data_IF_046655812690
#
_entry.id   IF_046655812690
#
_cell.length_a   1.000
_cell.length_b   1.000
_cell.length_c   1.000
_cell.angle_alpha   90.00
_cell.angle_beta   90.00
_cell.angle_gamma   90.00
#
_symmetry.space_group_name_H-M   'P 1'
#
loop_
_entity.id
_entity.type
_entity.pdbx_description
1 polymer ?
#
# COMPACT_ATOMS: atom_id res chain seq x y z
N UNK A 1 -33.30 3.25 3.13
CA UNK A 1 -31.57 2.33 3.20
C UNK A 1 -31.46 2.89 4.58
N UNK A 2 -30.26 1.77 5.07
CA UNK A 2 -30.57 1.49 6.64
C UNK A 2 -29.26 2.54 6.41
N UNK A 3 -29.07 3.69 7.70
CA UNK A 3 -28.42 5.00 8.22
C UNK A 3 -26.71 4.22 8.03
N UNK A 4 -25.79 4.52 6.96
CA UNK A 4 -24.52 3.86 6.88
C UNK A 4 -23.86 4.80 8.32
N UNK A 5 -23.89 5.58 8.90
CA UNK A 5 -23.31 6.10 10.33
C UNK A 5 -23.62 5.28 11.19
N UNK A 6 -24.78 4.76 11.52
CA UNK A 6 -25.73 4.33 12.89
C UNK A 6 -24.84 2.95 12.57
N UNK A 7 -25.07 2.53 11.13
CA UNK A 7 -24.55 1.10 11.27
C UNK A 7 -22.91 0.65 11.32
N UNK A 8 -22.24 1.82 10.95
CA UNK A 8 -20.73 1.51 11.71
C UNK A 8 -20.38 1.98 13.04
N UNK A 9 -21.21 2.95 13.84
CA UNK A 9 -21.61 3.17 15.01
C UNK A 9 -21.78 2.00 15.68
N UNK A 10 -23.03 1.45 15.28
CA UNK A 10 -23.14 0.05 16.36
C UNK A 10 -21.70 -1.42 15.82
N UNK A 11 -21.32 -0.99 14.63
CA UNK A 11 -19.61 -2.00 14.66
C UNK A 11 -18.33 -1.73 15.16
N UNK A 12 -18.67 -0.02 15.77
CA UNK A 12 -17.51 0.24 16.43
C UNK A 12 -18.01 0.31 18.10
N UNK A 13 -18.93 0.54 18.07
CA UNK A 13 -19.46 -0.19 19.96
C UNK A 13 -19.68 -1.46 20.09
N UNK A 14 -19.22 -2.57 18.94
CA UNK A 14 -18.99 -4.01 19.32
C UNK A 14 -17.73 -4.22 19.45
N UNK A 15 -16.89 -3.78 18.81
CA UNK A 15 -15.44 -3.59 19.20
C UNK A 15 -14.48 -4.36 20.49
N UNK A 16 -14.01 -4.41 20.81
CA UNK A 16 -13.48 -4.96 21.55
C UNK A 16 -11.64 -4.30 22.01
N UNK A 17 -11.32 -3.25 22.96
CA UNK A 17 -12.31 -2.05 23.29
C UNK A 17 -13.14 -1.41 22.47
N UNK A 18 -14.04 -1.42 22.79
CA UNK A 18 -15.38 -0.29 22.18
C UNK A 18 -14.82 0.99 21.39
N UNK A 19 -14.77 1.60 20.01
CA UNK A 19 -14.23 2.48 19.30
C UNK A 19 -14.93 3.72 19.45
N UNK A 20 -14.26 4.57 19.95
CA UNK A 20 -14.73 6.29 20.69
C UNK A 20 -14.64 6.97 18.74
N UNK A 21 -13.85 6.74 17.92
CA UNK A 21 -13.27 6.79 16.58
C UNK A 21 -13.28 6.15 15.12
N UNK A 22 -13.35 5.78 14.67
CA UNK A 22 -13.13 5.28 12.97
C UNK A 22 -12.58 6.05 12.18
N UNK A 23 -11.16 5.72 11.45
CA UNK A 23 -11.14 6.37 10.15
C UNK A 23 -11.07 5.67 8.91
N UNK A 24 -11.67 6.22 7.93
CA UNK A 24 -11.77 5.63 6.76
C UNK A 24 -10.76 6.63 5.55
N UNK A 25 -9.57 6.13 5.59
CA UNK A 25 -9.05 6.68 4.18
C UNK A 25 -9.15 6.68 3.30
N UNK A 26 -8.93 7.06 2.06
CA UNK A 26 -9.11 7.02 0.35
C UNK A 26 -8.28 5.83 0.07
N UNK A 27 -7.22 5.83 0.98
CA UNK A 27 -6.23 4.62 0.13
C UNK A 27 -6.67 3.51 0.53
N UNK A 28 -5.72 2.36 -0.44
CA UNK A 28 -6.11 1.22 -0.45
C UNK A 28 -4.74 0.43 0.53
N UNK A 29 -4.38 -1.25 0.17
CA UNK A 29 -3.12 -1.75 1.05
C UNK A 29 -1.89 -1.29 0.55
N UNK A 30 -1.74 -0.65 -0.83
CA UNK A 30 -0.81 0.11 -1.33
C UNK A 30 -0.76 1.53 -1.58
N UNK A 31 -1.26 2.26 -0.95
CA UNK A 31 -1.28 3.76 -0.64
C UNK A 31 -1.24 4.45 -1.70
N UNK A 32 -2.35 3.67 -2.56
CA UNK A 32 -2.87 4.20 -4.27
C UNK A 32 -3.38 5.62 -4.16
N UNK A 33 -3.25 6.68 -5.10
CA UNK A 33 -3.96 7.62 -4.60
C UNK A 33 -5.00 7.58 -5.88
N UNK A 34 -5.35 6.85 -6.69
CA UNK A 34 -6.82 6.47 -7.31
C UNK A 34 -6.21 4.64 -7.06
N UNK A 35 -7.65 4.23 -6.40
CA UNK A 35 -7.70 3.52 -5.88
C UNK A 35 -9.16 2.43 -6.74
N UNK A 36 -8.86 1.29 -6.87
CA UNK A 36 -10.26 0.19 -7.25
C UNK A 36 -11.44 0.13 -6.43
N UNK A 37 -12.54 0.21 -7.76
CA UNK A 37 -13.88 0.44 -7.06
C UNK A 37 -14.12 -0.34 -6.12
N UNK A 38 -13.45 -1.08 -5.54
CA UNK A 38 -14.02 -2.30 -4.39
C UNK A 38 -13.33 -1.84 -2.69
N UNK A 39 -12.58 -0.26 -3.10
CA UNK A 39 -11.93 0.32 -2.52
C UNK A 39 -11.88 1.63 -1.72
N UNK A 40 -12.68 1.94 -2.94
CA UNK A 40 -13.38 3.21 -2.61
C UNK A 40 -14.50 3.44 -1.35
N UNK A 41 -13.59 3.03 -0.21
CA UNK A 41 -14.75 3.05 1.00
C UNK A 41 -15.48 4.17 1.55
N UNK A 42 -14.23 5.30 1.32
CA UNK A 42 -14.46 6.74 2.23
C UNK A 42 -15.30 7.07 0.99
N UNK A 43 -16.06 7.04 -0.71
CA UNK A 43 -17.10 7.00 -1.51
C UNK A 43 -17.51 6.91 -0.83
N UNK A 44 -17.96 5.34 -0.72
CA UNK A 44 -19.03 4.50 0.20
C UNK A 44 -19.97 5.57 1.50
N UNK A 45 -18.87 5.86 1.99
CA UNK A 45 -19.51 6.12 3.59
C UNK A 45 -19.85 7.52 3.22
N UNK A 46 -19.18 8.58 2.76
CA UNK A 46 -19.65 9.66 2.44
C UNK A 46 -20.05 10.66 1.51
N UNK A 47 -20.36 9.82 0.26
CA UNK A 47 -20.81 10.00 -1.47
C UNK A 47 -19.85 10.76 -1.64
N UNK A 48 -18.87 11.36 -1.33
CA UNK A 48 -17.74 12.33 -1.73
C UNK A 48 -16.47 11.27 -2.39
N UNK A 49 -16.51 12.02 -3.76
CA UNK A 49 -16.18 11.11 -5.12
C UNK A 49 -14.66 11.44 -4.95
N UNK A 50 -14.08 12.41 -4.43
CA UNK A 50 -12.84 13.02 -5.59
C UNK A 50 -11.62 11.99 -4.74
N UNK A 51 -10.53 11.97 -5.01
CA UNK A 51 -9.54 11.00 -5.24
C UNK A 51 -8.85 11.22 -3.64
N UNK A 52 -8.44 12.11 -3.07
CA UNK A 52 -8.25 12.82 -1.80
C UNK A 52 -9.02 12.90 -0.57
N UNK A 53 -8.85 12.00 0.28
CA UNK A 53 -9.26 12.83 1.81
C UNK A 53 -9.39 11.49 3.07
N UNK A 54 -9.81 11.78 4.11
CA UNK A 54 -10.10 10.93 5.09
C UNK A 54 -11.37 11.33 5.89
N UNK A 55 -12.49 10.29 5.37
CA UNK A 55 -12.98 10.18 6.78
C UNK A 55 -12.41 10.06 8.46
N UNK A 56 -13.83 10.59 8.74
CA UNK A 56 -13.35 10.15 10.63
C UNK A 56 -14.83 10.40 11.04
N UNK A 57 -15.60 8.90 11.70
CA UNK A 57 -16.85 8.74 12.33
C UNK A 57 -16.27 8.59 13.60
N UNK A 58 -17.17 9.59 14.52
CA UNK A 58 -16.79 9.67 15.85
C UNK A 58 -18.10 8.86 16.58
N UNK A 59 -18.89 8.53 17.51
CA UNK A 59 -19.87 7.99 18.43
C UNK A 59 -21.06 9.18 17.91
N UNK A 60 -21.13 10.24 17.17
CA UNK A 60 -22.36 11.46 17.52
C UNK A 60 -21.74 12.54 15.99
N UNK A 61 -20.59 12.05 15.71
CA UNK A 61 -20.37 13.17 14.20
C UNK A 61 -19.16 12.49 13.43
N UNK A 62 -19.75 12.65 12.12
CA UNK A 62 -19.10 12.43 10.93
C UNK A 62 -18.11 13.76 10.28
N UNK A 63 -16.72 13.53 9.93
CA UNK A 63 -15.93 14.73 9.58
C UNK A 63 -15.40 13.95 8.16
N UNK A 64 -14.86 15.13 6.79
CA UNK A 64 -14.01 14.90 5.91
C UNK A 64 -13.38 15.70 5.51
N UNK A 65 -11.91 15.27 5.79
CA UNK A 65 -11.08 16.00 5.46
C UNK A 65 -10.64 15.79 4.17
N UNK A 66 -10.53 17.05 3.20
CA UNK A 66 -9.55 16.96 1.71
C UNK A 66 -9.48 18.09 1.36
N UNK A 67 -8.21 18.30 0.28
CA UNK A 67 -7.44 19.44 0.05
C UNK A 67 -8.18 20.40 -1.11
N UNK A 68 -8.04 21.61 -1.20
CA UNK A 68 -8.20 22.60 -2.57
C UNK A 68 -9.14 22.20 -3.02
N UNK A 69 -8.35 21.42 -4.05
CA UNK A 69 -9.19 20.62 -5.27
C UNK A 69 -10.24 20.30 -5.13
N UNK A 70 -10.66 20.14 -3.81
CA UNK A 70 -12.32 19.43 -3.88
C UNK A 70 -13.29 20.32 -3.10
N UNK A 71 -12.80 21.31 -2.55
CA UNK A 71 -13.57 22.06 -1.11
C UNK A 71 -14.86 22.34 -1.57
N UNK A 72 -15.36 22.52 -3.15
CA UNK A 72 -16.66 22.88 -4.00
C UNK A 72 -17.05 21.16 -4.30
N UNK A 73 -16.31 20.58 -4.69
CA UNK A 73 -16.78 19.07 -4.88
C UNK A 73 -17.46 18.51 -3.62
N UNK A 74 -16.45 18.81 -1.97
CA UNK A 74 -16.82 17.90 -1.03
C UNK A 74 -18.16 18.59 -0.39
N UNK A 75 -18.54 19.92 -1.08
CA UNK A 75 -19.73 21.03 -0.34
C UNK A 75 -20.86 20.80 -1.24
N UNK A 76 -20.84 19.83 -2.40
CA UNK A 76 -21.74 19.37 -2.92
C UNK A 76 -22.54 18.11 -2.63
N UNK A 77 -21.67 17.17 -2.40
CA UNK A 77 -21.77 15.81 -2.35
C UNK A 77 -22.06 15.69 -0.75
N UNK A 78 -21.10 16.14 0.07
CA UNK A 78 -21.44 15.84 1.28
C UNK A 78 -22.64 16.22 1.80
N UNK A 79 -23.46 15.08 2.46
CA UNK A 79 -25.03 15.17 3.11
C UNK A 79 -24.43 15.97 4.46
N UNK A 80 -25.67 16.44 4.89
CA UNK A 80 -26.00 17.02 6.14
C UNK A 80 -25.31 16.32 7.47
N UNK A 81 -25.05 15.53 7.48
CA UNK A 81 -24.45 14.64 8.59
C UNK A 81 -22.68 14.56 8.64
N UNK A 82 -22.31 15.53 7.58
CA UNK A 82 -21.36 15.19 7.32
C UNK A 82 -20.45 16.87 7.62
N UNK A 83 -19.65 16.96 8.05
CA UNK A 83 -19.02 18.32 8.21
C UNK A 83 -17.76 18.16 6.97
N UNK A 84 -17.33 18.85 6.30
CA UNK A 84 -16.44 19.29 5.89
C UNK A 84 -15.03 19.93 6.66
N UNK A 85 -14.09 19.36 6.66
CA UNK A 85 -12.86 19.81 6.99
C UNK A 85 -11.88 20.24 5.81
N UNK A 86 -11.33 21.92 5.71
CA UNK A 86 -10.49 22.24 4.50
C UNK A 86 -9.04 22.03 4.98
N UNK A 87 -8.07 20.75 4.37
CA UNK A 87 -6.81 20.60 4.47
C UNK A 87 -6.01 22.15 4.26
N UNK A 88 -5.11 22.86 5.23
CA UNK A 88 -4.71 23.91 5.24
C UNK A 88 -5.22 25.01 5.88
N UNK A 89 -6.62 24.96 6.02
CA UNK A 89 -7.57 25.91 6.28
C UNK A 89 -8.04 25.69 7.98
N UNK A 90 -8.42 24.29 8.13
CA UNK A 90 -8.85 24.31 9.55
C UNK A 90 -7.47 22.94 10.04
N UNK A 91 -8.05 22.84 11.60
CA UNK A 91 -6.65 22.33 12.38
C UNK A 91 -6.76 20.43 11.51
N UNK A 92 -5.41 20.33 11.26
CA UNK A 92 -5.24 18.84 11.08
C UNK A 92 -5.68 17.53 11.68
N UNK A 93 -5.93 16.88 11.20
CA UNK A 93 -6.98 15.30 12.02
C UNK A 93 -6.56 14.89 13.16
N UNK A 94 -5.00 15.14 12.90
CA UNK A 94 -4.51 13.79 14.39
C UNK A 94 -4.62 15.62 15.35
N UNK A 95 -4.29 16.63 14.96
CA UNK A 95 -4.73 17.94 16.44
C UNK A 95 -5.99 17.66 16.62
N UNK A 96 -6.75 17.77 15.51
CA UNK A 96 -8.64 17.64 16.00
C UNK A 96 -8.77 16.19 16.53
N UNK A 97 -8.11 15.49 16.85
CA UNK A 97 -8.65 14.22 17.63
C UNK A 97 -8.19 14.44 18.65
N UNK A 98 -6.45 14.50 19.22
CA UNK A 98 -6.03 15.42 20.35
C UNK A 98 -6.58 15.71 21.08
N UNK A 99 -7.50 17.03 20.74
CA UNK A 99 -8.32 18.36 21.54
C UNK A 99 -9.38 17.73 21.39
N UNK A 100 -10.42 17.02 20.54
CA UNK A 100 -11.69 16.95 20.70
C UNK A 100 -11.98 15.26 21.41
N UNK A 101 -11.15 14.08 21.05
CA UNK A 101 -11.60 13.26 21.69
C UNK A 101 -10.82 12.48 23.16
N UNK A 102 -11.78 12.31 24.02
CA UNK A 102 -11.68 12.22 25.13
C UNK A 102 -10.22 11.62 25.57
N UNK A 103 -9.59 11.64 27.02
CA UNK A 103 -8.29 11.19 27.41
C UNK A 103 -8.78 9.56 26.95
N UNK A 104 -7.84 8.66 26.69
CA UNK A 104 -7.86 7.57 26.49
C UNK A 104 -8.16 6.60 25.06
N UNK A 105 -9.28 7.85 24.46
CA UNK A 105 -10.19 7.00 23.31
C UNK A 105 -9.79 6.32 22.34
N UNK A 106 -10.30 5.46 22.15
CA UNK A 106 -9.97 4.39 21.07
C UNK A 106 -10.11 4.72 19.86
N UNK A 107 -9.03 4.35 18.96
CA UNK A 107 -9.31 5.08 17.45
C UNK A 107 -8.84 3.80 16.74
N UNK A 108 -9.95 3.68 15.97
CA UNK A 108 -10.14 2.62 15.09
C UNK A 108 -9.29 2.74 14.01
N UNK A 109 -8.63 2.55 13.21
CA UNK A 109 -7.63 1.70 11.95
C UNK A 109 -8.32 0.53 11.28
N UNK A 110 -8.16 0.36 9.69
CA UNK A 110 -7.79 -0.66 9.55
C UNK A 110 -6.60 -0.52 8.74
N UNK A 111 -5.61 -1.55 9.18
CA UNK A 111 -3.89 -1.42 9.18
C UNK A 111 -3.75 -1.74 7.91
N UNK A 112 -4.11 -2.27 7.17
CA UNK A 112 -3.97 -1.96 5.72
C UNK A 112 -3.72 -0.78 5.11
N UNK A 113 -5.11 -0.14 5.56
CA UNK A 113 -5.41 1.22 4.27
C UNK A 113 -4.44 2.43 5.21
N UNK A 114 -3.23 2.18 6.03
CA UNK A 114 -2.76 2.86 6.99
C UNK A 114 -1.00 3.13 6.51
N UNK A 115 -0.60 4.34 5.91
CA UNK A 115 1.06 3.81 6.05
C UNK A 115 1.60 3.36 7.43
N UNK A 116 3.33 3.18 7.73
CA UNK A 116 3.56 3.27 8.72
C UNK A 116 3.73 4.63 9.26
N UNK A 117 4.62 5.77 8.59
CA UNK A 117 4.40 6.83 8.47
C UNK A 117 3.50 7.63 9.45
N UNK A 118 2.79 7.85 8.42
CA UNK A 118 0.56 8.06 9.18
C UNK A 118 0.45 7.11 10.70
N UNK A 119 0.39 6.19 10.61
CA UNK A 119 0.51 5.94 12.25
C UNK A 119 1.29 6.30 12.56
N UNK A 120 2.24 6.24 12.75
CA UNK A 120 3.73 6.77 13.90
C UNK A 120 3.36 8.31 14.16
N UNK A 121 2.85 8.61 12.74
CA UNK A 121 2.44 10.46 13.58
C UNK A 121 1.23 10.60 14.63
N UNK A 122 0.34 9.68 13.65
CA UNK A 122 -0.70 9.39 14.89
C UNK A 122 -0.69 8.78 15.92
N UNK A 123 0.06 8.26 16.49
CA UNK A 123 0.51 7.57 17.94
C UNK A 123 0.94 8.57 18.24
N UNK A 124 2.11 9.39 18.02
CA UNK A 124 2.61 10.91 18.30
C UNK A 124 1.62 11.66 18.89
N UNK A 125 1.21 11.85 18.00
CA UNK A 125 -0.08 13.10 18.37
C UNK A 125 -1.11 12.43 19.69
N UNK A 126 -1.36 11.41 19.29
CA UNK A 126 -2.03 10.63 20.67
C UNK A 126 -1.47 10.55 22.06
N UNK A 127 -0.16 10.49 22.41
CA UNK A 127 0.41 10.40 23.33
C UNK A 127 0.48 11.10 24.49
N UNK A 128 -0.06 12.35 24.19
CA UNK A 128 -0.14 13.35 25.47
C UNK A 128 -1.59 12.67 26.23
N UNK A 129 -2.50 12.42 25.61
CA UNK A 129 -3.70 12.12 25.60
C UNK A 129 -3.92 10.78 25.95
N UNK A 130 -3.01 9.34 26.41
CA UNK A 130 -2.98 8.98 26.22
C UNK A 130 -3.87 7.77 24.84
N UNK A 131 -4.26 8.50 24.22
CA UNK A 131 -5.25 7.77 23.08
C UNK A 131 -4.71 6.58 22.46
N UNK A 132 -5.55 5.84 22.35
CA UNK A 132 -5.09 4.34 21.36
C UNK A 132 -4.84 4.43 19.95
N UNK A 133 -4.23 4.20 19.12
CA UNK A 133 -4.46 3.57 17.92
C UNK A 133 -5.14 2.27 18.15
N UNK A 134 -6.44 1.83 17.76
CA UNK A 134 -6.76 0.36 17.65
C UNK A 134 -6.96 -0.46 16.21
N UNK A 135 -6.42 -1.15 15.92
CA UNK A 135 -6.07 -2.03 14.86
C UNK A 135 -7.30 -2.76 14.90
N UNK A 136 -8.56 -2.54 13.43
CA UNK A 136 -9.13 -3.57 13.48
C UNK A 136 -8.93 -4.71 12.78
N UNK A 137 -9.41 -6.02 12.99
CA UNK A 137 -8.91 -7.34 12.43
C UNK A 137 -9.73 -7.28 11.16
N UNK A 138 -10.66 -6.88 10.49
CA UNK A 138 -11.75 -6.87 9.35
C UNK A 138 -11.75 -4.79 9.28
N UNK A 139 -12.05 -4.76 7.91
CA UNK A 139 -12.35 -3.14 7.75
C UNK A 139 -13.73 -3.41 7.81
N UNK A 140 -14.18 -1.84 8.76
CA UNK A 140 -15.59 -2.47 9.25
C UNK A 140 -16.79 -1.62 8.19
N UNK A 141 -15.95 -0.77 7.48
CA UNK A 141 -17.23 -0.79 5.96
C UNK A 141 -17.20 -1.64 5.12
N UNK A 142 -16.27 -2.58 5.44
CA UNK A 142 -16.67 -4.31 4.44
C UNK A 142 -17.82 -4.55 5.12
N UNK A 143 -17.85 -4.96 6.39
CA UNK A 143 -18.79 -5.52 7.15
C UNK A 143 -20.73 -4.78 6.36
N UNK A 144 -20.38 -3.53 6.51
CA UNK A 144 -21.87 -2.70 6.19
C UNK A 144 -22.26 -2.99 4.29
N UNK A 145 -21.01 -2.83 3.94
CA UNK A 145 -20.98 -2.82 2.08
C UNK A 145 -21.58 -3.88 1.53
N UNK A 146 -23.14 -3.97 1.62
CA UNK A 146 -23.59 -5.38 1.07
C UNK A 146 -23.56 -6.00 -0.47
N UNK A 147 -23.44 -4.67 -0.73
CA UNK A 147 -22.91 -4.56 -2.70
C UNK A 147 -21.58 -4.47 -3.06
N UNK A 148 -20.55 -4.96 -2.41
CA UNK A 148 -19.40 -3.88 -2.69
C UNK A 148 -18.89 -4.58 -3.49
N UNK A 149 -18.36 -3.74 -4.99
CA UNK A 149 -17.59 -4.78 -5.77
C UNK A 149 -16.59 -5.78 -5.63
N UNK A 150 -16.79 -6.94 -6.63
CA UNK A 150 -16.03 -8.03 -6.37
C UNK A 150 -14.24 -7.73 -6.45
N UNK A 151 -13.35 -8.17 -6.16
CA UNK A 151 -12.13 -8.51 -6.63
C UNK A 151 -11.82 -8.60 -7.93
N UNK A 152 -11.11 -7.66 -8.53
CA UNK A 152 -10.60 -7.15 -10.38
C UNK A 152 -10.13 -8.38 -10.01
N UNK A 153 -9.86 -8.99 -11.66
CA UNK A 153 -9.24 -10.71 -12.24
C UNK A 153 -8.64 -9.68 -13.35
N UNK A 154 -7.99 -8.92 -13.66
CA UNK A 154 -7.79 -8.36 -15.25
C UNK A 154 -5.94 -9.10 -14.80
N UNK A 155 -5.68 -9.55 -16.25
CA UNK A 155 -4.96 -9.92 -16.61
C UNK A 155 -3.62 -9.33 -16.07
N UNK A 156 -2.73 -10.06 -15.55
CA UNK A 156 -1.39 -9.34 -15.39
C UNK A 156 -0.73 -10.00 -16.60
N UNK A 157 0.24 -9.02 -17.51
CA UNK A 157 0.91 -8.91 -18.75
C UNK A 157 2.65 -8.20 -18.41
N UNK A 158 3.01 -8.90 -19.24
CA UNK A 158 4.43 -9.23 -19.11
C UNK A 158 4.57 -7.78 -19.85
N UNK A 159 5.58 -6.52 -19.54
CA UNK A 159 6.18 -5.26 -19.89
C UNK A 159 7.18 -5.90 -20.59
N UNK A 160 7.50 -5.23 -21.93
CA UNK A 160 8.08 -6.20 -22.71
C UNK A 160 9.85 -5.21 -22.57
N UNK A 161 11.23 -6.23 -22.91
CA UNK A 161 12.39 -5.50 -22.95
C UNK A 161 12.55 -4.29 -23.86
N UNK A 162 11.74 -4.47 -24.77
CA UNK A 162 12.16 -3.26 -25.71
C UNK A 162 11.30 -1.95 -25.26
N UNK A 163 10.80 -1.82 -24.53
CA UNK A 163 9.92 -0.63 -23.58
C UNK A 163 10.33 -0.44 -22.25
N UNK A 164 11.47 -1.38 -21.42
CA UNK A 164 11.69 -1.13 -20.23
C UNK A 164 13.10 -0.78 -20.55
N UNK A 165 13.81 -1.39 -21.52
CA UNK A 165 15.28 -0.90 -21.47
C UNK A 165 15.91 -1.50 -20.51
N UNK A 166 15.93 -1.88 -19.22
CA UNK A 166 15.96 -3.08 -18.53
C UNK A 166 15.83 -4.26 -17.99
N UNK A 167 16.27 -5.31 -17.99
CA UNK A 167 15.93 -6.85 -17.51
C UNK A 167 15.74 -6.43 -15.84
N UNK A 168 14.73 -7.84 -16.16
CA UNK A 168 13.98 -7.91 -14.20
C UNK A 168 15.56 -8.82 -13.73
N UNK A 169 16.07 -9.34 -14.25
CA UNK A 169 17.35 -9.97 -13.37
C UNK A 169 18.60 -8.88 -13.29
N UNK A 170 18.72 -7.71 -14.22
CA UNK A 170 19.11 -6.16 -13.71
C UNK A 170 18.83 -5.81 -12.89
N UNK A 171 17.70 -5.36 -12.74
CA UNK A 171 17.01 -4.65 -11.64
C UNK A 171 17.12 -5.59 -10.31
N UNK A 172 16.68 -6.50 -10.36
CA UNK A 172 16.75 -7.67 -8.62
C UNK A 172 18.56 -7.55 -8.37
N UNK A 173 19.38 -7.92 -9.13
CA UNK A 173 20.86 -7.68 -8.83
C UNK A 173 20.92 -6.40 -8.45
N UNK A 174 20.84 -5.04 -8.66
CA UNK A 174 21.01 -3.78 -8.32
C UNK A 174 20.56 -3.46 -6.82
N UNK A 175 19.31 -4.14 -6.73
CA UNK A 175 17.83 -4.02 -5.32
C UNK A 175 18.98 -4.93 -4.74
N UNK A 176 19.16 -6.09 -4.78
CA UNK A 176 20.24 -6.95 -3.81
C UNK A 176 21.78 -6.36 -3.35
N UNK A 177 22.14 -5.49 -4.30
CA UNK A 177 23.52 -4.68 -4.03
C UNK A 177 23.12 -3.78 -3.19
N UNK A 178 22.01 -2.90 -3.17
CA UNK A 178 21.74 -2.12 -2.04
C UNK A 178 21.35 -2.17 -0.91
N UNK A 179 20.40 -3.33 -1.27
CA UNK A 179 20.19 -4.14 0.19
C UNK A 179 21.40 -4.35 1.18
N UNK A 180 22.83 -5.25 0.51
CA UNK A 180 23.41 -5.67 1.24
C UNK A 180 24.46 -4.37 1.42
N UNK A 181 24.29 -2.57 0.69
CA UNK A 181 25.20 -1.81 1.43
C UNK A 181 24.43 -1.00 2.68
N UNK A 182 22.89 -1.41 2.58
CA UNK A 182 22.03 -0.79 3.94
C UNK A 182 21.98 -1.90 5.07
N UNK A 183 23.04 -2.99 4.86
CA UNK A 183 22.77 -4.12 5.78
C UNK A 183 21.27 -4.78 6.07
N UNK A 184 20.50 -4.83 4.69
CA UNK A 184 19.56 -5.28 4.75
C UNK A 184 19.29 -6.48 4.40
N UNK A 185 18.57 -7.43 5.20
CA UNK A 185 18.61 -8.91 4.60
C UNK A 185 17.25 -9.23 3.65
N UNK A 186 16.34 -8.09 3.40
CA UNK A 186 15.21 -8.27 2.63
C UNK A 186 14.75 -6.12 2.26
N UNK A 187 13.68 -6.55 1.67
CA UNK A 187 12.14 -5.61 1.33
C UNK A 187 10.80 -5.98 1.40
N UNK A 188 10.31 -5.47 2.24
CA UNK A 188 8.85 -5.20 1.59
C UNK A 188 8.34 -4.07 0.52
N UNK A 189 7.77 -4.71 -0.22
CA UNK A 189 7.49 -3.47 -1.90
C UNK A 189 5.87 -3.85 -1.31
N UNK A 190 5.45 -2.63 -1.40
CA UNK A 190 4.03 -2.28 -1.19
C UNK A 190 3.10 -1.54 -2.39
N UNK A 191 3.99 -1.01 -2.95
CA UNK A 191 3.45 0.44 -4.10
C UNK A 191 3.86 -0.25 -5.09
N UNK A 192 2.32 -0.50 -5.77
CA UNK A 192 1.98 -0.83 -6.99
C UNK A 192 2.85 -0.91 -8.42
N UNK A 193 3.41 0.61 -8.34
CA UNK A 193 4.29 1.02 -9.70
C UNK A 193 5.74 0.18 -9.66
N UNK A 194 6.09 -0.16 -8.21
CA UNK A 194 7.69 -0.72 -7.74
C UNK A 194 7.38 -1.89 -8.34
N UNK A 195 6.18 -2.61 -7.59
CA UNK A 195 5.89 -3.92 -8.30
C UNK A 195 5.98 -3.66 -9.69
N UNK A 196 5.37 -3.47 -10.31
CA UNK A 196 5.24 -3.38 -11.95
C UNK A 196 6.72 -2.87 -12.42
N UNK A 197 7.45 -2.16 -11.87
CA UNK A 197 8.62 -1.97 -12.80
C UNK A 197 10.04 -2.84 -12.35
N UNK A 198 9.46 -3.14 -10.88
CA UNK A 198 10.47 -4.02 -10.79
C UNK A 198 10.75 -5.41 -11.52
N UNK A 199 9.66 -6.27 -11.82
CA UNK A 199 9.36 -7.55 -12.36
C UNK A 199 8.84 -7.22 -13.94
N UNK A 200 9.12 -6.10 -14.23
CA UNK A 200 8.63 -5.80 -15.75
C UNK A 200 7.44 -6.29 -16.07
N UNK A 201 6.28 -6.36 -15.28
CA UNK A 201 4.54 -6.35 -15.50
C UNK A 201 3.52 -5.39 -15.22
N UNK A 202 2.37 -5.61 -15.85
CA UNK A 202 1.75 -4.24 -15.85
C UNK A 202 0.28 -5.16 -15.67
N UNK A 203 -0.43 -4.14 -15.66
CA UNK A 203 -1.58 -4.67 -15.39
C UNK A 203 -2.99 -3.69 -15.58
N UNK A 204 -4.22 -3.61 -15.01
CA UNK A 204 -5.37 -3.09 -15.14
C UNK A 204 -6.50 -3.22 -14.04
N UNK A 205 -5.69 -2.77 -12.89
CA UNK A 205 -6.52 -2.95 -11.46
C UNK A 205 -7.28 -1.87 -10.60
N UNK A 206 -6.06 -0.76 -11.32
CA UNK A 206 -6.45 0.64 -10.98
C UNK A 206 -6.75 1.64 -12.03
N UNK A 207 -7.56 2.50 -12.15
CA UNK A 207 -8.34 3.11 -13.37
C UNK A 207 -7.17 3.89 -13.93
N UNK A 208 -6.72 3.97 -15.07
CA UNK A 208 -5.32 5.31 -15.42
C UNK A 208 -3.89 4.94 -14.96
N UNK A 209 -4.00 3.60 -14.05
CA UNK A 209 -2.65 3.47 -13.85
C UNK A 209 -2.80 1.96 -14.24
N UNK A 210 -1.64 1.51 -15.08
CA UNK A 210 -0.86 0.35 -15.92
C UNK A 210 -0.47 -0.92 -14.99
N UNK A 211 -1.03 -0.61 -13.75
CA UNK A 211 -0.75 -1.54 -12.49
C UNK A 211 -1.15 -2.67 -12.18
N UNK A 212 -1.19 -3.88 -11.47
CA UNK A 212 -1.74 -5.49 -10.92
C UNK A 212 -1.96 -4.98 -9.14
N UNK A 213 -2.95 -5.28 -8.64
CA UNK A 213 -2.48 -5.43 -7.07
C UNK A 213 -1.83 -6.32 -6.75
N UNK A 214 -0.65 -5.89 -6.24
CA UNK A 214 0.53 -7.07 -5.95
C UNK A 214 0.84 -6.28 -4.79
N UNK A 215 2.07 -7.10 -3.81
CA UNK A 215 2.98 -7.04 -3.02
C UNK A 215 4.05 -7.88 -3.74
N UNK A 216 5.91 -7.51 -3.71
CA UNK A 216 6.73 -7.84 -3.52
C UNK A 216 7.25 -8.24 -2.26
N UNK A 217 8.26 -9.25 -1.94
CA UNK A 217 9.35 -9.61 -1.06
C UNK A 217 10.13 -9.74 -1.79
N UNK A 218 11.71 -9.04 -1.34
CA UNK A 218 13.25 -9.64 -1.86
C UNK A 218 14.00 -9.52 -0.77
N UNK A 219 14.67 -10.94 -0.53
CA UNK A 219 15.65 -11.02 0.09
C UNK A 219 17.36 -10.91 -0.73
N UNK A 220 18.24 -11.48 -0.38
CA UNK A 220 19.62 -11.52 -1.06
C UNK A 220 19.46 -12.37 -1.92
N UNK A 221 18.40 -13.86 -1.62
CA UNK A 221 18.76 -14.74 -2.20
C UNK A 221 17.23 -15.40 -3.38
N UNK A 222 16.42 -14.51 -2.66
CA UNK A 222 15.02 -14.88 -2.75
C UNK A 222 13.93 -13.50 -3.64
N UNK A 223 12.82 -13.95 -4.55
CA UNK A 223 12.23 -13.18 -5.00
C UNK A 223 10.82 -13.27 -4.58
N UNK A 224 9.86 -12.59 -4.33
CA UNK A 224 8.32 -13.29 -4.27
C UNK A 224 7.49 -12.26 -4.75
N UNK A 225 6.41 -12.80 -5.43
CA UNK A 225 5.44 -12.10 -5.88
C UNK A 225 4.00 -12.44 -5.74
N UNK A 226 3.06 -11.74 -5.05
CA UNK A 226 2.60 -12.05 -3.81
C UNK A 226 0.92 -11.18 -4.67
N UNK A 227 0.14 -11.94 -5.79
CA UNK A 227 -1.00 -11.12 -6.58
C UNK A 227 -1.82 -13.03 -6.69
N UNK A 228 -3.35 -11.90 -6.86
CA UNK A 228 -4.72 -13.41 -6.86
C UNK A 228 -3.84 -14.17 -8.26
N UNK A 229 -3.59 -15.55 -8.04
CA UNK A 229 -2.76 -16.21 -8.97
C UNK A 229 -3.77 -16.27 -10.29
N UNK A 230 -5.11 -15.90 -10.08
CA UNK A 230 -6.03 -16.28 -11.41
C UNK A 230 -5.73 -15.16 -12.76
N UNK A 231 -4.71 -13.78 -12.22
CA UNK A 231 -4.66 -12.50 -12.75
C UNK A 231 -3.55 -13.34 -13.56
N UNK A 232 -2.60 -14.01 -13.31
CA UNK A 232 -1.16 -15.01 -13.72
C UNK A 232 -1.53 -16.01 -14.99
N UNK A 233 -1.33 -15.54 -15.88
CA UNK A 233 -1.34 -16.90 -17.06
C UNK A 233 -0.16 -17.41 -17.40
N UNK A 234 0.17 -18.44 -17.75
CA UNK A 234 0.96 -19.60 -17.86
C UNK A 234 1.96 -18.77 -18.56
N UNK A 235 1.65 -18.15 -19.60
CA UNK A 235 3.38 -17.26 -20.38
C UNK A 235 3.75 -16.29 -18.68
N UNK A 236 3.05 -15.86 -18.44
CA UNK A 236 3.78 -14.88 -17.32
C UNK A 236 4.30 -15.25 -16.38
N UNK A 237 3.42 -16.49 -15.45
CA UNK A 237 4.44 -17.07 -14.57
C UNK A 237 5.56 -18.31 -14.85
N UNK A 238 5.75 -18.40 -16.45
CA UNK A 238 7.00 -18.78 -16.69
C UNK A 238 7.61 -17.81 -17.02
N UNK A 239 7.54 -16.53 -17.24
CA UNK A 239 8.37 -15.35 -17.02
C UNK A 239 9.01 -14.83 -15.94
N UNK A 240 8.47 -15.26 -14.84
CA UNK A 240 8.37 -14.99 -13.32
C UNK A 240 9.54 -16.11 -13.04
N UNK A 241 9.19 -17.38 -13.40
CA UNK A 241 9.94 -18.30 -12.65
C UNK A 241 11.30 -18.24 -13.37
N UNK A 242 11.36 -18.31 -14.93
CA UNK A 242 12.64 -17.61 -15.54
C UNK A 242 13.65 -16.64 -14.86
N UNK A 243 13.34 -15.65 -14.46
CA UNK A 243 13.50 -14.43 -13.37
C UNK A 243 13.86 -15.08 -12.08
N UNK A 244 13.46 -16.07 -11.93
CA UNK A 244 13.64 -16.53 -10.29
C UNK A 244 12.86 -16.49 -9.29
N UNK A 245 11.54 -15.66 -9.58
CA UNK A 245 10.21 -15.23 -8.69
C UNK A 245 9.39 -16.19 -8.75
N UNK A 246 9.48 -16.66 -7.40
CA UNK A 246 8.31 -16.84 -6.87
C UNK A 246 6.53 -16.57 -7.05
N UNK A 247 6.04 -16.71 -7.63
CA UNK A 247 4.13 -16.49 -6.95
C UNK A 247 3.43 -17.27 -6.23
N UNK A 248 3.13 -16.47 -5.22
CA UNK A 248 2.36 -16.38 -3.88
C UNK A 248 0.80 -15.94 -4.20
N UNK A 249 -0.24 -16.76 -3.40
CA UNK A 249 -1.70 -15.50 -3.08
C UNK A 249 -1.08 -14.49 -2.76
N UNK A 250 -2.15 -14.11 -3.33
CA UNK A 250 -2.04 -12.24 -2.44
C UNK A 250 -2.22 -12.01 -1.39
N UNK A 251 -2.79 -12.97 -0.15
CA UNK A 251 -2.96 -12.69 1.23
C UNK A 251 -1.86 -13.54 1.89
N UNK A 252 -0.90 -14.47 1.35
CA UNK A 252 0.12 -14.92 1.79
C UNK A 252 1.23 -13.97 2.06
N UNK A 253 1.19 -12.72 1.90
CA UNK A 253 2.01 -11.67 2.09
C UNK A 253 2.69 -11.32 3.75
N UNK A 254 0.98 -11.69 4.82
CA UNK A 254 1.13 -11.19 5.86
C UNK A 254 1.85 -12.45 6.74
N UNK A 255 1.75 -13.66 6.08
CA UNK A 255 2.32 -14.99 6.83
C UNK A 255 4.12 -15.17 7.05
N UNK A 256 4.38 -14.28 5.18
CA UNK A 256 5.38 -14.17 4.75
C UNK A 256 6.59 -13.24 5.51
N UNK A 257 5.67 -11.74 5.38
CA UNK A 257 6.51 -11.05 6.35
C UNK A 257 7.00 -11.15 7.89
N UNK A 258 5.98 -12.27 8.41
CA UNK A 258 6.17 -12.81 9.68
C UNK A 258 7.16 -13.76 9.81
N UNK A 259 7.58 -14.79 8.58
CA UNK A 259 8.71 -15.30 8.19
C UNK A 259 9.66 -15.20 7.76
N UNK A 260 9.55 -13.41 7.34
CA UNK A 260 10.80 -12.41 7.06
C UNK A 260 11.41 -11.88 8.73
N UNK A 261 10.32 -11.52 9.24
CA UNK A 261 10.87 -11.09 10.50
C UNK A 261 11.77 -12.08 11.34
N UNK A 262 11.40 -13.25 11.39
CA UNK A 262 11.92 -14.54 12.02
C UNK A 262 12.95 -15.30 10.90
N UNK A 263 13.18 -14.76 10.04
CA UNK A 263 14.86 -14.95 9.31
C UNK A 263 14.58 -16.45 8.93
N UNK A 264 12.98 -16.87 8.60
CA UNK A 264 12.20 -18.35 8.28
C UNK A 264 12.17 -18.32 6.76
N UNK A 265 11.92 -17.03 6.30
CA UNK A 265 10.99 -17.23 4.79
C UNK A 265 12.06 -17.55 3.34
N UNK A 266 13.57 -17.90 3.30
CA UNK A 266 14.09 -18.07 2.40
C UNK A 266 14.42 -19.78 2.92
N UNK A 267 14.03 -20.38 4.04
CA UNK A 267 14.23 -21.37 4.28
C UNK A 267 12.89 -22.46 3.78
N UNK A 268 11.59 -21.75 3.94
CA UNK A 268 10.49 -22.16 3.46
C UNK A 268 10.68 -22.38 2.44
N UNK A 269 11.07 -21.62 1.31
CA UNK A 269 10.86 -22.39 -0.21
C UNK A 269 11.22 -23.35 -0.94
N UNK A 270 12.46 -24.68 0.61
CA UNK A 270 13.22 -25.54 -0.27
C UNK A 270 14.09 -25.36 -1.24
N UNK A 271 14.72 -24.18 -1.51
CA UNK A 271 15.36 -23.78 -2.38
C UNK A 271 17.12 -24.38 -1.50
N UNK A 272 17.36 -25.17 -1.83
CA UNK A 272 18.62 -25.77 -1.74
C UNK A 272 19.80 -24.81 -2.74
N UNK A 273 20.23 -24.07 -2.25
CA UNK A 273 21.49 -23.84 -2.91
C UNK A 273 22.17 -24.28 -2.50
N UNK A 274 23.04 -24.77 -3.75
CA UNK A 274 24.63 -25.85 -3.52
C UNK A 274 25.56 -24.94 -2.90
N UNK A 275 25.93 -26.11 -1.46
CA UNK A 275 27.33 -25.28 -1.09
C UNK A 275 28.29 -25.11 -1.80
N UNK A 276 28.43 -23.74 -2.48
CA UNK A 276 29.48 -23.31 -2.69
C UNK A 276 29.78 -21.61 -2.92
N UNK A 277 28.79 -21.66 -1.47
CA UNK A 277 28.89 -20.05 -1.09
C UNK A 277 29.33 -20.26 0.51
N UNK A 278 30.59 -20.54 0.46
CA UNK A 278 31.30 -20.40 1.82
C UNK A 278 30.64 -19.02 2.64
N UNK A 279 29.71 -19.07 3.55
CA UNK A 279 30.05 -18.71 4.46
C UNK A 279 30.91 -19.01 5.80
N UNK A 280 32.12 -18.82 5.19
CA UNK A 280 33.19 -18.70 5.87
C UNK A 280 33.36 -17.61 6.86
N UNK A 281 32.38 -18.10 8.27
CA UNK A 281 32.95 -17.14 9.60
C UNK A 281 32.65 -15.35 9.33
N UNK A 282 32.32 -14.69 8.77
CA UNK A 282 32.47 -13.46 8.78
C UNK A 282 30.48 -13.06 9.10
N UNK A 283 30.62 -12.28 10.42
CA UNK A 283 29.62 -11.82 11.50
C UNK A 283 28.29 -11.37 10.31
N UNK A 284 26.82 -12.14 10.99
CA UNK A 284 25.66 -11.42 10.82
C UNK A 284 25.56 -10.34 10.84
N UNK A 285 25.96 -9.22 9.60
CA UNK A 285 25.79 -7.59 10.00
C UNK A 285 24.74 -7.47 8.88
N UNK A 286 23.86 -8.36 8.35
CA UNK A 286 22.45 -7.92 7.41
C UNK A 286 21.37 -8.55 8.10
N UNK A 287 20.95 -7.64 9.50
CA UNK A 287 19.57 -8.07 10.39
C UNK A 287 18.42 -7.01 10.01
N UNK A 288 18.28 -6.08 9.30
CA UNK A 288 17.70 -5.32 8.72
C UNK A 288 16.80 -5.46 7.79
N UNK A 289 15.32 -5.13 7.99
CA UNK A 289 14.74 -5.46 6.89
C UNK A 289 13.85 -3.95 6.40
N UNK A 290 13.76 -3.68 4.89
CA UNK A 290 14.06 -2.49 4.41
C UNK A 290 12.63 -2.24 4.17
N UNK A 291 11.72 -1.21 4.88
CA UNK A 291 10.39 -1.12 4.53
C UNK A 291 10.44 0.59 3.85
N UNK A 292 9.59 1.37 3.20
CA UNK A 292 9.00 2.52 2.80
C UNK A 292 8.45 3.20 3.68
N UNK A 293 8.16 3.61 4.62
CA UNK A 293 7.26 4.28 5.58
C UNK A 293 6.08 5.05 4.86
N UNK A 294 6.12 5.73 3.81
CA UNK A 294 5.18 6.26 2.76
C UNK A 294 4.21 5.26 2.08
N UNK A 295 4.63 4.31 1.81
CA UNK A 295 3.94 3.11 1.25
C UNK A 295 3.67 2.21 2.27
N UNK A 296 4.49 1.62 2.78
CA UNK A 296 4.22 0.43 3.76
C UNK A 296 2.55 0.52 4.38
N UNK A 297 1.92 -0.87 4.80
CA UNK A 297 0.62 -0.46 5.13
C UNK A 297 1.46 -1.01 6.44
N UNK A 298 0.85 -0.11 7.36
CA UNK A 298 0.78 -0.75 9.27
C UNK A 298 0.82 -2.19 9.30
N UNK A 299 -0.31 -3.01 8.60
CA UNK A 299 -0.45 -4.40 9.12
C UNK A 299 0.72 -4.88 8.79
N UNK A 300 1.39 -4.84 7.61
CA UNK A 300 2.92 -5.44 7.71
C UNK A 300 3.79 -5.24 8.53
N UNK A 301 4.44 -3.90 8.83
CA UNK A 301 4.76 -3.17 9.64
C UNK A 301 4.84 -4.05 11.42
N UNK A 302 3.68 -3.76 11.84
CA UNK A 302 3.55 -4.62 12.79
C UNK A 302 3.73 -6.07 13.08
N UNK A 303 4.13 -6.40 12.04
CA UNK A 303 4.65 -8.16 12.15
C UNK A 303 5.97 -8.01 12.37
N UNK A 304 7.23 -7.04 12.16
CA UNK A 304 8.58 -7.06 12.28
C UNK A 304 8.53 -6.80 13.60
N UNK A 305 10.09 -6.60 14.03
CA UNK A 305 10.83 -6.05 14.80
C UNK A 305 11.22 -5.08 14.44
N UNK A 306 10.47 -3.69 15.51
CA UNK A 306 10.81 -2.14 15.16
C UNK A 306 12.52 -2.19 14.82
N UNK A 307 12.94 -2.47 15.82
CA UNK A 307 14.27 -2.30 16.07
C UNK A 307 15.58 -3.17 15.03
N UNK A 308 14.63 -3.81 13.73
CA UNK A 308 15.29 -4.23 13.05
C UNK A 308 14.35 -4.16 11.77
N UNK A 309 14.40 -3.24 11.59
CA UNK A 309 13.73 -2.43 10.55
C UNK A 309 14.30 -1.20 9.96
N UNK A 310 14.63 -1.15 8.72
CA UNK A 310 15.45 0.37 8.14
C UNK A 310 14.09 1.21 7.59
N UNK A 311 13.61 2.12 8.08
CA UNK A 311 12.49 2.96 7.70
C UNK A 311 13.33 3.83 6.38
N UNK A 312 13.11 3.98 5.55
CA UNK A 312 13.91 4.44 4.37
C UNK A 312 13.20 4.29 2.85
N UNK A 313 13.19 5.57 2.14
CA UNK A 313 12.20 5.42 1.14
C UNK A 313 12.80 4.51 0.26
N UNK A 314 11.96 3.39 -0.31
CA UNK A 314 12.44 2.13 -1.13
C UNK A 314 13.27 2.95 -2.52
N UNK A 315 14.62 2.24 -2.86
CA UNK A 315 15.55 2.66 -3.04
C UNK A 315 15.03 2.34 -4.96
N UNK A 316 14.05 1.80 -5.19
CA UNK A 316 12.81 1.64 -6.30
C UNK A 316 12.67 2.95 -6.96
N UNK A 317 12.20 3.58 -5.77
CA UNK A 317 11.78 4.86 -6.29
C UNK A 317 12.59 6.10 -6.68
N UNK A 318 13.78 6.01 -6.49
CA UNK A 318 14.62 6.71 -7.17
C UNK A 318 15.17 6.35 -8.66
N UNK A 319 15.05 5.10 -8.44
CA UNK A 319 15.96 4.14 -9.59
C UNK A 319 14.88 3.84 -11.11
N UNK A 320 13.41 4.24 -10.26
CA UNK A 320 12.79 4.28 -11.85
C UNK A 320 12.09 5.54 -11.90
N UNK A 321 12.55 6.62 -11.25
CA UNK A 321 12.48 8.07 -11.54
C UNK A 321 13.38 8.55 -12.76
N UNK A 322 14.68 7.99 -12.63
CA UNK A 322 15.94 8.06 -13.65
C UNK A 322 15.41 7.26 -14.87
N UNK A 323 14.74 8.12 -16.06
CA UNK A 323 14.77 7.25 -16.87
C UNK A 323 15.40 6.52 -17.78
N UNK A 324 15.95 5.24 -18.65
CA UNK A 324 16.88 4.69 -19.25
C UNK A 324 16.85 5.15 -20.82
N UNK A 325 17.56 5.32 -21.53
CA UNK A 325 17.36 5.49 -22.77
C UNK A 325 16.27 5.30 -23.34
N UNK A 326 15.96 4.30 -23.28
CA UNK A 326 14.74 3.51 -24.16
C UNK A 326 13.15 3.21 -23.52
N UNK A 327 13.28 3.82 -22.02
CA UNK A 327 12.37 4.43 -21.61
C UNK A 327 12.14 5.89 -21.60
N UNK A 328 13.11 6.89 -21.66
CA UNK A 328 13.08 8.38 -22.14
C UNK A 328 12.53 8.08 -24.04
N UNK A 329 13.18 6.85 -25.27
CA UNK A 329 12.67 7.41 -26.28
C UNK A 329 10.79 6.71 -26.85
N UNK A 330 10.48 5.81 -25.33
CA UNK A 330 9.36 5.32 -25.39
C UNK A 330 8.41 6.40 -25.34
N UNK A 331 8.72 7.24 -23.89
CA UNK A 331 7.96 8.51 -23.84
C UNK A 331 7.88 9.56 -25.27
N UNK A 332 9.11 9.81 -25.61
CA UNK A 332 8.76 10.54 -26.70
C UNK A 332 8.16 10.69 -27.71
N UNK A 333 8.38 9.10 -27.83
CA UNK A 333 7.07 8.37 -29.07
C UNK A 333 5.81 8.83 -28.75
N UNK A 334 5.62 8.42 -27.02
CA UNK A 334 3.95 8.04 -26.71
C UNK A 334 3.35 10.07 -26.73
N UNK A 335 4.58 10.94 -26.33
CA UNK A 335 4.48 12.51 -26.58
C UNK A 335 3.75 12.61 -28.10
N UNK A 336 4.59 12.34 -28.78
CA UNK A 336 4.73 12.76 -30.50
C UNK A 336 3.00 12.02 -30.91
N UNK A 337 2.60 11.19 -30.85
CA UNK A 337 1.34 10.69 -31.02
C UNK A 337 0.10 10.81 -30.02
N UNK A 338 0.21 11.31 -28.80
CA UNK A 338 -0.73 11.95 -27.86
C UNK A 338 -0.96 13.60 -28.57
N UNK A 339 0.28 13.82 -28.73
CA UNK A 339 0.02 15.81 -29.29
C UNK A 339 -0.67 15.65 -30.34
N UNK A 340 -0.21 14.39 -31.62
CA UNK A 340 -1.08 14.61 -32.37
C UNK A 340 -2.81 14.61 -32.24
N UNK A 341 -2.76 13.73 -32.05
CA UNK A 341 -4.36 12.97 -31.81
C UNK A 341 -5.22 14.43 -30.78
N UNK A 342 -4.39 14.93 -29.96
CA UNK A 342 -4.77 16.20 -29.42
C UNK A 342 -5.17 17.48 -30.55
N UNK A 343 -3.78 17.59 -31.32
CA UNK A 343 -4.59 18.35 -32.54
C UNK A 343 -5.37 18.30 -33.33
N UNK A 344 -5.82 16.97 -33.76
CA UNK A 344 -7.00 16.62 -34.70
C UNK A 344 -8.25 16.69 -33.37
N UNK A 345 -8.30 16.79 -31.87
CA UNK A 345 -9.59 16.89 -31.45
C UNK A 345 -10.27 18.04 -31.65
#
# INVERSE_FOLDING_TARGET
MADILASLRSLMASQSPPLDALLVPSEDYHQSEYVSARDKRREFVSGFTGSAGLALITKNEARLWTDGRYFLQATQQLSDQWKLMRIGEDPPLDVWMSDNLQKEAAIGIDPWCVSVDTAQRWERAFAKKNQKLVQTSTNLVDEIWKNRPPAEINPAVDHPLEFAGRSVAEKLKALREKLSSEKARGIIITALDEVAWLYNIRGSDVSYSPVVHAFAIVTLNSAFLYVDKRKVSSKVSSSLQANGIEVREYGAVSSDAAMLASNQLDQATGVNFGQNGVCQNDTCDNDLIWVDPASCCYALFSKLDANKVLLQQSPLALAKALKNPVELDGLKNAHIRDGAAVVQY
#
